data_IF_283081735241
#
_entry.id   IF_283081735241
#
_cell.length_a   1.000
_cell.length_b   1.000
_cell.length_c   1.000
_cell.angle_alpha   90.00
_cell.angle_beta   90.00
_cell.angle_gamma   90.00
#
_symmetry.space_group_name_H-M   'P 1'
#
loop_
_entity.id
_entity.type
_entity.pdbx_description
1 polymer ?
#
# COMPACT_ATOMS: atom_id res chain seq x y z
N UNK A 1 -41.46 -51.67 25.14
CA UNK A 1 -40.02 -51.23 24.10
C UNK A 1 -39.00 -52.16 24.18
N UNK A 2 -38.49 -53.22 23.89
CA UNK A 2 -37.18 -54.15 24.56
C UNK A 2 -35.92 -53.55 24.56
N UNK A 3 -35.63 -53.82 26.21
CA UNK A 3 -34.70 -53.02 26.75
C UNK A 3 -33.05 -53.75 25.79
N UNK A 4 -33.40 -54.56 25.08
CA UNK A 4 -32.24 -55.13 24.27
C UNK A 4 -32.30 -54.35 23.00
N UNK A 5 -33.08 -53.56 22.32
CA UNK A 5 -33.38 -52.70 21.21
C UNK A 5 -32.59 -51.56 21.80
N UNK A 6 -33.09 -50.61 23.11
CA UNK A 6 -32.44 -49.66 23.72
C UNK A 6 -30.57 -49.64 23.57
N UNK A 7 -30.03 -51.06 24.51
CA UNK A 7 -29.31 -51.55 24.58
C UNK A 7 -28.41 -51.04 23.15
N UNK A 8 -28.85 -51.56 22.01
CA UNK A 8 -28.57 -51.57 20.67
C UNK A 8 -27.91 -49.95 20.20
N UNK A 9 -29.13 -49.22 20.40
CA UNK A 9 -29.34 -48.03 19.89
C UNK A 9 -28.14 -47.02 20.10
N UNK A 10 -27.90 -47.73 21.91
CA UNK A 10 -27.22 -46.79 22.80
C UNK A 10 -25.40 -47.23 22.27
N UNK A 11 -25.02 -48.93 21.95
CA UNK A 11 -23.81 -48.76 21.38
C UNK A 11 -23.86 -48.20 19.80
N UNK A 12 -24.74 -48.29 18.74
CA UNK A 12 -24.58 -47.42 17.44
C UNK A 12 -24.20 -46.17 17.41
N UNK A 13 -25.04 -45.50 18.75
CA UNK A 13 -24.37 -44.12 18.86
C UNK A 13 -23.02 -43.71 19.04
N UNK A 14 -22.26 -44.71 20.62
CA UNK A 14 -21.36 -44.76 20.76
C UNK A 14 -19.89 -45.02 19.60
N UNK A 15 -20.10 -45.54 18.42
CA UNK A 15 -19.30 -46.31 17.38
C UNK A 15 -18.89 -44.63 16.58
N UNK A 16 -20.11 -43.48 16.28
CA UNK A 16 -20.33 -42.85 15.55
C UNK A 16 -19.66 -41.83 15.93
N UNK A 17 -19.40 -41.30 16.98
CA UNK A 17 -18.31 -40.57 17.88
C UNK A 17 -16.99 -40.81 17.38
N UNK A 18 -16.46 -41.90 17.40
CA UNK A 18 -14.61 -42.60 16.76
C UNK A 18 -14.35 -41.92 15.52
N UNK A 19 -15.01 -41.56 14.44
CA UNK A 19 -15.01 -41.17 13.00
C UNK A 19 -14.47 -39.73 13.19
N UNK A 20 -15.00 -38.81 14.11
CA UNK A 20 -14.51 -37.26 14.19
C UNK A 20 -13.12 -36.69 14.56
N UNK A 21 -12.12 -37.62 14.71
CA UNK A 21 -10.81 -37.22 15.40
C UNK A 21 -10.05 -37.18 14.09
N UNK A 22 -9.88 -35.47 13.47
CA UNK A 22 -9.73 -35.12 12.35
C UNK A 22 -8.07 -35.64 13.10
N UNK A 23 -7.40 -36.44 12.12
CA UNK A 23 -5.99 -36.75 12.56
C UNK A 23 -5.22 -35.21 12.09
N UNK A 24 -4.50 -35.28 13.07
CA UNK A 24 -3.77 -34.41 13.41
C UNK A 24 -2.77 -34.31 12.48
N UNK A 25 -2.37 -33.15 11.48
CA UNK A 25 -1.42 -33.40 10.14
C UNK A 25 0.00 -33.36 10.65
N UNK A 26 0.36 -33.47 12.06
CA UNK A 26 1.97 -33.45 12.40
C UNK A 26 1.89 -34.36 13.66
N UNK A 27 1.84 -35.60 13.40
CA UNK A 27 2.05 -36.78 14.39
C UNK A 27 3.96 -36.87 14.54
N UNK A 28 4.54 -35.71 13.94
CA UNK A 28 6.08 -36.11 14.09
C UNK A 28 6.21 -35.01 15.31
N UNK A 29 7.42 -35.16 15.97
CA UNK A 29 8.11 -34.17 16.70
C UNK A 29 8.29 -33.02 15.88
N UNK A 30 8.03 -31.55 16.34
CA UNK A 30 8.30 -30.67 15.20
C UNK A 30 8.92 -29.37 15.88
N UNK A 31 9.83 -28.48 15.93
CA UNK A 31 9.80 -27.45 16.43
C UNK A 31 9.14 -26.07 15.17
N UNK A 32 8.57 -25.24 15.98
CA UNK A 32 7.51 -23.80 15.14
C UNK A 32 8.75 -23.11 15.57
N UNK A 33 9.18 -22.03 14.99
CA UNK A 33 9.60 -20.86 14.60
C UNK A 33 9.04 -19.79 13.88
N UNK A 34 9.11 -18.27 14.14
CA UNK A 34 9.11 -17.71 13.43
C UNK A 34 10.36 -16.90 12.87
N UNK A 35 10.07 -16.43 11.00
CA UNK A 35 11.08 -16.09 10.71
C UNK A 35 10.77 -14.33 10.08
N UNK A 36 11.58 -13.31 10.22
CA UNK A 36 11.45 -12.02 9.74
C UNK A 36 12.63 -11.27 8.90
N UNK A 37 12.28 -10.57 8.10
CA UNK A 37 13.10 -9.78 7.21
C UNK A 37 12.03 -8.67 6.78
N UNK A 38 12.98 -7.47 6.81
CA UNK A 38 12.89 -6.41 6.13
C UNK A 38 13.75 -5.62 5.35
N UNK A 39 13.37 -4.62 4.60
CA UNK A 39 14.19 -3.36 3.97
C UNK A 39 13.40 -2.22 3.88
N UNK A 40 14.17 -1.26 3.53
CA UNK A 40 13.85 0.20 3.11
C UNK A 40 13.81 0.53 1.59
N UNK A 41 12.83 0.98 0.76
CA UNK A 41 13.15 0.99 -0.54
C UNK A 41 12.36 2.48 -1.30
N UNK A 42 12.92 3.07 -1.98
CA UNK A 42 13.30 4.31 -2.45
C UNK A 42 11.71 4.76 -3.48
N UNK A 43 10.57 5.18 -2.85
CA UNK A 43 9.62 5.16 -4.34
C UNK A 43 9.50 5.77 -5.45
N UNK A 44 9.70 4.58 -5.99
CA UNK A 44 9.81 5.14 -7.62
C UNK A 44 8.29 5.62 -8.63
N UNK A 45 7.23 5.19 -8.17
CA UNK A 45 5.93 5.39 -8.00
C UNK A 45 5.12 6.30 -7.05
N UNK A 46 4.80 7.77 -7.71
CA UNK A 46 4.31 8.63 -6.50
C UNK A 46 3.11 9.30 -7.43
N UNK A 47 1.71 9.08 -7.06
CA UNK A 47 0.88 9.88 -7.44
C UNK A 47 0.01 10.99 -6.75
N UNK A 48 0.19 12.11 -7.24
CA UNK A 48 -0.75 13.07 -7.19
C UNK A 48 -2.26 13.29 -7.17
N UNK A 49 -2.77 13.64 -6.66
CA UNK A 49 -4.45 14.05 -6.23
C UNK A 49 -4.02 15.36 -7.04
N UNK A 50 -5.03 16.27 -7.77
CA UNK A 50 -5.02 16.99 -8.29
C UNK A 50 -6.84 17.36 -8.19
N UNK A 51 -7.33 18.68 -7.51
CA UNK A 51 -8.80 19.01 -7.65
C UNK A 51 -8.56 20.47 -8.39
N UNK A 52 -9.71 20.41 -9.59
CA UNK A 52 -9.57 21.58 -10.43
C UNK A 52 -11.04 22.00 -10.14
N UNK A 53 -11.51 23.46 -9.43
CA UNK A 53 -13.17 23.57 -9.20
C UNK A 53 -13.01 25.23 -10.20
N UNK A 54 -13.96 25.66 -10.48
CA UNK A 54 -14.36 26.53 -11.08
C UNK A 54 -14.29 27.85 -9.64
N UNK A 55 -15.17 27.43 -8.61
CA UNK A 55 -14.68 28.41 -7.50
C UNK A 55 -13.69 28.49 -7.69
N UNK A 56 -12.58 27.79 -7.44
CA UNK A 56 -10.97 28.37 -6.87
C UNK A 56 -10.62 29.50 -7.78
N UNK A 57 -11.19 29.65 -8.87
CA UNK A 57 -10.73 30.93 -10.15
C UNK A 57 -11.74 32.03 -9.91
N UNK A 58 -12.85 31.93 -9.21
CA UNK A 58 -14.10 33.06 -8.67
C UNK A 58 -14.94 32.79 -9.91
N UNK A 59 -15.43 31.78 -10.26
CA UNK A 59 -15.95 31.55 -11.70
C UNK A 59 -15.61 32.33 -12.61
N UNK A 60 -14.34 32.89 -12.73
CA UNK A 60 -13.42 33.15 -14.35
C UNK A 60 -12.92 32.98 -15.21
N UNK A 61 -12.84 31.36 -14.74
CA UNK A 61 -12.03 30.55 -15.78
C UNK A 61 -12.77 29.26 -15.47
N UNK A 62 -13.21 29.00 -16.78
CA UNK A 62 -13.89 27.41 -16.90
C UNK A 62 -12.94 26.26 -16.23
N UNK A 63 -14.10 25.16 -15.77
CA UNK A 63 -12.83 23.83 -15.77
C UNK A 63 -12.50 23.52 -17.01
N UNK A 64 -12.75 23.56 -18.22
CA UNK A 64 -12.07 23.07 -19.40
C UNK A 64 -10.82 24.12 -19.80
N UNK A 65 -11.06 25.15 -19.45
CA UNK A 65 -9.52 25.96 -19.53
C UNK A 65 -8.44 25.93 -18.93
N UNK A 66 -8.62 25.59 -17.01
CA UNK A 66 -7.96 25.00 -16.18
C UNK A 66 -7.37 23.62 -16.47
N UNK A 67 -8.29 22.77 -17.25
CA UNK A 67 -7.80 21.68 -17.58
C UNK A 67 -6.79 21.87 -18.79
N UNK A 68 -7.09 22.04 -19.87
CA UNK A 68 -6.16 22.74 -21.06
C UNK A 68 -5.00 23.01 -20.47
N UNK A 69 -4.98 24.05 -19.85
CA UNK A 69 -3.31 24.63 -18.94
C UNK A 69 -2.73 23.71 -18.29
N UNK A 70 -3.09 23.00 -17.42
CA UNK A 70 -2.78 21.74 -16.79
C UNK A 70 -2.41 20.79 -17.63
N UNK A 71 -3.18 20.45 -18.53
CA UNK A 71 -2.91 18.80 -19.78
C UNK A 71 -1.07 19.26 -20.09
N UNK A 72 -1.24 21.23 -20.65
CA UNK A 72 -0.32 22.00 -21.37
C UNK A 72 0.84 21.93 -20.58
N UNK A 73 0.86 22.45 -19.56
CA UNK A 73 2.36 22.32 -18.26
C UNK A 73 2.43 20.83 -18.08
N UNK A 74 1.88 19.70 -18.02
CA UNK A 74 2.33 18.62 -17.94
C UNK A 74 3.12 17.47 -18.69
N UNK A 75 2.30 18.34 -20.37
CA UNK A 75 3.21 18.07 -21.31
C UNK A 75 4.46 18.43 -21.79
N UNK A 76 4.72 20.03 -21.31
CA UNK A 76 5.93 20.56 -21.42
C UNK A 76 6.70 20.36 -20.15
N UNK A 77 6.34 19.59 -18.96
CA UNK A 77 7.33 18.48 -18.13
C UNK A 77 7.68 17.37 -18.99
N UNK A 78 7.29 16.80 -20.28
CA UNK A 78 7.41 15.75 -20.67
C UNK A 78 6.83 14.27 -20.20
N UNK A 79 5.65 14.97 -19.23
CA UNK A 79 4.72 13.54 -18.70
C UNK A 79 3.54 13.29 -19.45
N UNK A 80 3.60 11.99 -20.28
CA UNK A 80 2.46 11.16 -21.15
C UNK A 80 1.44 11.53 -20.42
N UNK A 81 0.48 12.53 -20.16
CA UNK A 81 -0.91 12.56 -20.03
C UNK A 81 -2.21 11.36 -20.41
N UNK A 82 -1.55 11.06 -21.52
CA UNK A 82 -2.73 9.82 -22.11
C UNK A 82 -2.69 8.54 -21.06
N UNK A 83 -1.54 8.28 -20.74
CA UNK A 83 -1.35 7.02 -19.49
C UNK A 83 -0.87 7.49 -18.62
N UNK A 84 -0.49 8.69 -17.63
CA UNK A 84 -0.54 9.30 -16.72
C UNK A 84 -0.89 10.05 -16.10
N UNK A 85 -1.55 10.44 -16.42
CA UNK A 85 -3.28 10.90 -15.83
C UNK A 85 -4.46 10.44 -15.92
N UNK A 86 -5.03 10.21 -14.70
CA UNK A 86 -6.14 9.79 -15.20
C UNK A 86 -7.33 10.52 -14.25
N UNK A 87 -9.06 10.49 -14.50
CA UNK A 87 -10.04 10.91 -13.91
C UNK A 87 -10.43 10.54 -12.89
N UNK A 88 -10.14 10.37 -11.92
CA UNK A 88 -10.43 9.76 -10.63
C UNK A 88 -12.67 9.77 -9.74
N UNK A 89 -12.23 11.50 -10.26
CA UNK A 89 -13.97 11.44 -9.80
C UNK A 89 -14.61 12.73 -10.90
N UNK A 90 -16.15 12.95 -10.93
CA UNK A 90 -16.69 14.19 -11.72
C UNK A 90 -18.07 14.61 -10.62
N UNK A 91 -17.55 15.30 -9.65
CA UNK A 91 -18.80 15.60 -9.02
C UNK A 91 -19.13 17.04 -9.67
N UNK A 92 -20.59 17.24 -10.05
CA UNK A 92 -21.55 18.04 -10.15
C UNK A 92 -22.35 18.52 -9.14
N UNK A 93 -21.49 19.14 -8.04
CA UNK A 93 -22.15 19.71 -7.02
C UNK A 93 -23.61 20.61 -7.69
N UNK A 94 -24.86 20.62 -7.92
CA UNK A 94 -26.31 20.92 -7.71
C UNK A 94 -26.34 21.43 -6.49
N UNK A 95 -25.96 23.09 -6.13
CA UNK A 95 -26.59 23.78 -5.10
C UNK A 95 -27.76 24.75 -5.60
N UNK A 96 -29.41 23.85 -5.00
CA UNK A 96 -30.01 24.36 -4.78
C UNK A 96 -30.44 26.19 -4.04
N UNK A 97 -29.83 26.86 -5.05
CA UNK A 97 -30.35 28.35 -3.74
C UNK A 97 -32.25 28.68 -4.54
N UNK A 98 -32.99 28.96 -3.44
CA UNK A 98 -34.42 29.58 -3.81
C UNK A 98 -34.76 30.56 -4.56
N UNK A 99 -33.60 31.34 -4.48
CA UNK A 99 -33.95 32.35 -5.08
C UNK A 99 -32.41 33.38 -6.03
N UNK A 100 -31.72 32.55 -6.64
CA UNK A 100 -30.79 33.20 -7.72
C UNK A 100 -30.17 31.96 -8.33
N UNK A 101 -29.85 32.59 -9.72
CA UNK A 101 -29.28 31.73 -11.17
C UNK A 101 -28.94 30.84 -10.84
N UNK A 102 -29.02 29.09 -11.54
CA UNK A 102 -27.80 28.28 -11.49
C UNK A 102 -26.73 28.51 -11.73
N UNK A 103 -25.83 28.54 -10.59
CA UNK A 103 -24.37 28.77 -10.89
C UNK A 103 -24.17 27.08 -10.60
N UNK A 104 -24.19 25.94 -11.54
CA UNK A 104 -23.22 24.62 -11.79
C UNK A 104 -22.01 24.71 -11.47
N UNK A 105 -20.71 24.70 -10.40
CA UNK A 105 -19.79 24.69 -10.09
C UNK A 105 -19.50 23.41 -10.45
N UNK A 106 -18.56 23.32 -11.27
CA UNK A 106 -18.16 21.81 -11.94
C UNK A 106 -16.60 21.85 -10.94
N UNK A 107 -16.70 20.46 -10.63
CA UNK A 107 -14.98 20.36 -9.89
C UNK A 107 -14.93 18.40 -10.65
N UNK A 108 -13.49 18.40 -10.87
CA UNK A 108 -13.19 17.52 -11.45
C UNK A 108 -11.73 16.62 -10.31
N UNK A 109 -11.39 15.47 -10.18
CA UNK A 109 -10.24 14.79 -9.41
C UNK A 109 -9.71 14.42 -10.25
N UNK A 110 -8.41 14.58 -10.39
CA UNK A 110 -7.42 13.49 -10.99
C UNK A 110 -6.16 13.33 -10.05
N UNK A 111 -5.59 12.08 -10.90
CA UNK A 111 -4.65 11.42 -10.20
C UNK A 111 -3.50 11.29 -11.29
N UNK A 112 -2.57 12.10 -11.05
CA UNK A 112 -0.95 11.89 -11.83
C UNK A 112 -0.06 10.96 -11.49
N UNK A 113 0.45 10.33 -12.31
CA UNK A 113 1.22 9.21 -12.09
C UNK A 113 2.46 9.92 -12.07
N UNK A 114 3.70 9.96 -11.49
CA UNK A 114 5.32 10.39 -12.21
C UNK A 114 6.51 9.89 -11.07
N UNK A 115 7.33 9.11 -11.75
CA UNK A 115 8.32 8.32 -11.76
C UNK A 115 9.73 8.82 -10.66
N UNK A 116 9.40 10.15 -10.42
CA UNK A 116 10.69 10.98 -9.33
C UNK A 116 10.10 12.42 -8.55
N UNK A 117 10.63 11.91 -7.47
CA UNK A 117 10.54 12.99 -6.48
C UNK A 117 10.64 14.88 -7.20
N UNK A 118 11.60 14.35 -7.89
CA UNK A 118 12.07 15.74 -9.14
C UNK A 118 10.88 16.49 -9.79
N UNK A 119 10.33 15.78 -10.42
CA UNK A 119 9.31 15.56 -11.44
C UNK A 119 8.24 15.80 -10.50
N UNK A 120 7.59 15.34 -9.53
CA UNK A 120 6.54 15.35 -8.78
C UNK A 120 6.75 17.00 -8.02
N UNK A 121 8.12 17.48 -8.01
CA UNK A 121 8.50 18.71 -7.68
C UNK A 121 8.22 19.99 -8.69
N UNK A 122 8.33 19.52 -9.71
CA UNK A 122 7.54 20.53 -11.13
C UNK A 122 6.82 20.23 -11.54
N UNK A 123 5.56 19.20 -10.94
CA UNK A 123 4.39 19.47 -11.27
C UNK A 123 3.44 20.07 -10.38
N UNK A 124 4.39 20.22 -8.63
CA UNK A 124 3.56 21.06 -8.11
C UNK A 124 3.86 22.66 -8.16
N UNK A 125 5.12 23.19 -8.68
CA UNK A 125 5.43 24.25 -9.17
C UNK A 125 4.50 24.76 -10.05
N UNK A 126 4.69 24.01 -11.26
CA UNK A 126 3.78 24.10 -12.46
C UNK A 126 2.40 24.40 -12.40
N UNK A 127 1.61 23.23 -11.53
CA UNK A 127 0.09 23.83 -10.89
C UNK A 127 0.09 24.77 -10.10
N UNK A 128 1.25 25.73 -9.38
CA UNK A 128 1.52 26.81 -8.09
C UNK A 128 1.06 27.89 -9.59
N UNK A 129 1.77 27.87 -10.52
CA UNK A 129 2.39 28.94 -11.56
C UNK A 129 0.52 29.30 -12.29
N UNK A 130 -0.02 27.84 -12.33
CA UNK A 130 -1.17 27.98 -13.16
C UNK A 130 -2.30 28.23 -12.47
N UNK A 131 -2.08 28.58 -11.25
CA UNK A 131 -3.47 28.83 -10.05
C UNK A 131 -4.06 27.61 -9.36
N UNK A 132 -3.53 26.45 -10.05
CA UNK A 132 -3.98 25.18 -9.68
C UNK A 132 -3.60 24.71 -7.77
N UNK A 133 -4.25 25.54 -7.21
CA UNK A 133 -3.30 25.14 -5.59
C UNK A 133 -4.32 23.63 -4.59
N UNK A 134 -5.03 23.38 -4.78
CA UNK A 134 -5.79 21.93 -4.56
C UNK A 134 -5.03 20.74 -4.98
N UNK A 135 -3.52 20.11 -4.64
CA UNK A 135 -3.13 19.34 -5.29
C UNK A 135 -2.25 18.85 -3.10
N UNK A 136 -2.23 17.62 -3.59
CA UNK A 136 -1.63 16.81 -2.90
C UNK A 136 -1.11 15.26 -2.88
N UNK A 137 -0.30 14.49 -2.41
CA UNK A 137 0.22 13.11 -2.76
C UNK A 137 -1.16 12.86 -2.38
N UNK A 138 -1.25 11.74 -3.08
CA UNK A 138 -2.42 10.72 -3.06
C UNK A 138 -1.64 9.37 -2.64
N UNK A 139 -0.41 8.91 -3.17
CA UNK A 139 0.10 7.50 -2.46
C UNK A 139 1.51 7.59 -3.33
N UNK A 140 2.41 7.11 -2.67
CA UNK A 140 3.80 6.19 -3.12
C UNK A 140 4.16 5.09 -2.66
N UNK A 141 4.58 4.63 -4.27
CA UNK A 141 4.94 3.28 -4.06
C UNK A 141 6.20 2.78 -4.82
N UNK A 142 6.18 1.73 -5.34
CA UNK A 142 7.69 1.02 -5.91
C UNK A 142 7.32 0.26 -6.78
N UNK A 143 7.45 0.48 -8.03
CA UNK A 143 7.51 -0.45 -9.30
C UNK A 143 7.80 -2.02 -9.09
N UNK A 144 8.60 -2.27 -8.47
CA UNK A 144 9.23 -3.64 -8.64
C UNK A 144 8.78 -4.45 -7.00
N UNK A 145 7.13 -3.44 -6.81
CA UNK A 145 6.86 -4.08 -4.59
C UNK A 145 7.17 -5.36 -4.66
N UNK A 146 6.34 -6.17 -5.45
CA UNK A 146 6.41 -7.51 -5.52
C UNK A 146 7.48 -8.45 -5.51
N UNK A 147 8.35 -8.12 -6.22
CA UNK A 147 9.72 -9.02 -6.02
C UNK A 147 10.25 -8.61 -4.81
N UNK A 148 10.46 -7.34 -4.40
CA UNK A 148 10.87 -7.22 -2.97
C UNK A 148 10.39 -7.68 -1.71
N UNK A 149 9.20 -8.15 -1.88
CA UNK A 149 8.39 -8.76 -0.75
C UNK A 149 8.77 -10.18 -0.93
N UNK A 150 8.92 -10.56 -2.40
CA UNK A 150 9.76 -11.77 -2.13
C UNK A 150 10.57 -12.35 -2.01
N UNK A 151 11.73 -11.31 -2.05
CA UNK A 151 13.16 -11.27 -1.53
C UNK A 151 12.94 -11.14 0.07
N UNK A 152 12.09 -10.47 0.85
CA UNK A 152 11.98 -10.38 2.28
C UNK A 152 11.42 -11.52 2.93
N UNK A 153 10.69 -12.61 1.97
CA UNK A 153 10.07 -13.58 2.10
C UNK A 153 10.80 -14.81 1.95
N UNK A 154 11.85 -15.18 0.95
CA UNK A 154 13.44 -15.92 1.01
C UNK A 154 13.70 -15.53 2.43
N UNK A 155 14.27 -14.26 2.57
CA UNK A 155 15.10 -13.98 3.51
C UNK A 155 14.41 -13.96 4.93
N UNK A 156 13.15 -14.32 5.54
CA UNK A 156 12.36 -14.41 6.73
C UNK A 156 12.73 -15.83 6.88
N UNK A 157 12.49 -16.60 5.55
CA UNK A 157 12.30 -18.57 5.50
C UNK A 157 13.90 -18.72 5.70
N UNK A 158 14.83 -18.29 5.60
CA UNK A 158 16.09 -18.55 6.11
C UNK A 158 16.54 -18.30 7.51
N UNK A 159 16.07 -17.16 7.98
CA UNK A 159 16.08 -16.80 9.25
C UNK A 159 15.49 -17.13 10.09
N UNK A 160 14.24 -18.21 9.88
CA UNK A 160 13.48 -18.53 10.27
C UNK A 160 14.46 -20.48 10.67
N UNK A 161 14.74 -20.48 9.14
CA UNK A 161 15.53 -21.97 9.36
C UNK A 161 16.91 -21.88 10.28
N UNK A 162 17.62 -20.80 10.42
CA UNK A 162 19.33 -20.51 11.16
C UNK A 162 18.33 -20.41 12.88
N UNK A 163 17.28 -19.48 12.89
CA UNK A 163 16.47 -19.72 14.54
C UNK A 163 16.34 -21.39 14.91
N UNK A 164 15.77 -21.72 14.00
CA UNK A 164 15.39 -23.53 14.19
C UNK A 164 16.70 -23.79 14.43
N UNK A 165 18.20 -23.93 13.96
CA UNK A 165 19.50 -24.59 14.50
C UNK A 165 19.77 -24.16 15.89
N UNK A 166 19.43 -22.37 15.55
CA UNK A 166 20.41 -22.09 17.26
C UNK A 166 19.41 -22.95 18.81
N UNK A 167 17.97 -23.01 18.11
CA UNK A 167 17.57 -23.28 19.26
C UNK A 167 17.59 -25.04 19.74
N UNK A 168 17.79 -25.66 19.03
CA UNK A 168 17.44 -26.90 18.71
C UNK A 168 19.57 -27.65 19.54
N UNK A 169 20.12 -26.36 18.35
CA UNK A 169 21.79 -26.89 19.48
C UNK A 169 21.68 -27.44 20.65
N UNK A 170 21.61 -26.51 21.75
CA UNK A 170 21.64 -26.53 23.32
C UNK A 170 20.82 -27.75 23.64
N UNK A 171 20.06 -28.76 23.15
CA UNK A 171 19.54 -29.57 23.56
C UNK A 171 19.61 -30.73 22.85
N UNK A 172 20.90 -30.68 21.88
CA UNK A 172 21.63 -31.70 21.05
C UNK A 172 20.66 -32.39 19.77
N UNK A 173 19.90 -32.03 20.03
CA UNK A 173 19.04 -32.27 18.62
C UNK A 173 19.13 -31.28 17.26
N UNK A 174 18.65 -31.89 16.31
CA UNK A 174 18.71 -31.15 15.22
C UNK A 174 17.56 -31.22 14.17
N UNK A 175 17.84 -30.22 13.07
CA UNK A 175 16.27 -29.83 12.47
C UNK A 175 16.04 -30.81 10.88
N UNK A 176 15.09 -31.43 10.46
CA UNK A 176 14.58 -31.94 9.43
C UNK A 176 14.52 -30.65 8.22
N UNK A 177 13.40 -31.50 7.46
CA UNK A 177 12.60 -30.95 6.37
C UNK A 177 11.55 -29.93 7.53
N UNK A 178 11.22 -28.87 6.48
CA UNK A 178 9.94 -27.96 7.18
C UNK A 178 8.33 -28.85 6.22
N UNK A 179 7.80 -29.10 7.48
CA UNK A 179 6.40 -29.66 7.27
C UNK A 179 5.51 -28.96 7.08
N UNK A 180 5.49 -27.44 7.29
CA UNK A 180 4.25 -26.21 7.04
C UNK A 180 5.28 -25.08 7.52
N UNK A 181 4.70 -24.19 6.49
CA UNK A 181 5.54 -22.69 6.07
C UNK A 181 3.92 -22.27 6.10
N UNK A 182 3.79 -20.67 6.88
CA UNK A 182 2.37 -20.27 6.91
C UNK A 182 3.36 -18.72 6.27
N UNK A 183 2.79 -18.27 5.48
CA UNK A 183 3.44 -16.69 5.10
C UNK A 183 1.91 -15.80 5.89
N UNK A 184 2.62 -15.07 7.41
CA UNK A 184 1.79 -14.34 7.94
C UNK A 184 2.22 -12.81 7.47
N UNK A 185 1.72 -12.38 6.24
CA UNK A 185 1.37 -11.46 5.64
C UNK A 185 0.55 -10.56 7.12
N UNK A 186 1.02 -9.34 7.48
CA UNK A 186 0.51 -8.18 7.71
C UNK A 186 0.25 -7.56 6.85
N UNK A 187 -1.37 -7.26 6.55
CA UNK A 187 -1.79 -6.43 5.62
C UNK A 187 -1.21 -4.99 5.50
N UNK A 188 -0.61 -4.63 4.41
CA UNK A 188 0.29 -3.91 4.02
C UNK A 188 -0.84 -2.54 2.92
N UNK A 189 -2.02 -2.43 2.90
CA UNK A 189 -2.68 -1.69 2.67
C UNK A 189 -3.05 -1.24 2.80
N UNK A 190 -2.57 -0.52 4.77
CA UNK A 190 -3.43 0.79 5.35
C UNK A 190 -1.71 1.25 5.15
N UNK A 191 -0.63 0.71 5.28
CA UNK A 191 0.77 1.88 5.06
C UNK A 191 0.61 2.76 3.98
N UNK A 192 0.48 1.88 2.97
CA UNK A 192 0.66 2.87 1.50
C UNK A 192 -0.42 3.29 1.15
N UNK A 193 -1.78 3.87 2.15
CA UNK A 193 -2.77 4.82 2.04
C UNK A 193 -2.50 6.04 2.93
N UNK A 194 -1.98 7.48 1.94
CA UNK A 194 -1.95 8.22 2.93
C UNK A 194 -1.10 9.18 3.72
N UNK A 195 -0.27 8.23 3.84
CA UNK A 195 0.89 9.27 5.01
C UNK A 195 1.99 9.08 3.78
N UNK A 196 1.82 10.53 3.48
CA UNK A 196 3.52 11.61 3.37
C UNK A 196 3.75 11.51 5.07
N UNK A 197 4.76 10.39 4.91
CA UNK A 197 5.68 10.87 6.25
C UNK A 197 6.47 12.28 5.55
N UNK A 198 6.43 12.98 5.84
CA UNK A 198 6.97 13.93 5.91
C UNK A 198 7.74 14.59 4.73
N UNK A 199 6.69 15.42 3.75
CA UNK A 199 7.96 16.33 2.99
C UNK A 199 9.04 16.74 3.58
N UNK A 200 9.84 16.56 3.85
CA UNK A 200 11.35 17.57 4.01
C UNK A 200 11.53 18.71 3.28
N UNK A 201 11.07 19.51 3.56
CA UNK A 201 11.32 21.12 2.35
C UNK A 201 12.71 21.14 3.44
N UNK A 202 14.10 21.51 2.80
CA UNK A 202 15.00 21.68 3.56
C UNK A 202 15.42 22.74 2.04
N UNK A 203 15.20 23.92 2.85
CA UNK A 203 15.95 25.02 2.16
C UNK A 203 14.77 26.39 2.38
N UNK A 204 14.21 26.94 3.27
CA UNK A 204 13.90 28.39 3.00
C UNK A 204 15.22 29.11 3.66
N UNK A 205 15.68 29.97 2.72
CA UNK A 205 16.93 30.84 3.22
C UNK A 205 15.91 32.09 2.29
N UNK A 206 14.96 32.71 2.85
CA UNK A 206 14.71 34.14 2.94
C UNK A 206 16.06 35.01 2.24
N UNK A 207 15.75 36.06 1.40
CA UNK A 207 16.27 37.03 0.83
C UNK A 207 17.19 37.60 -0.72
N UNK A 208 17.03 36.65 -1.61
CA UNK A 208 18.05 36.95 -2.50
C UNK A 208 16.65 36.62 -3.87
N UNK A 209 15.75 37.16 -4.42
CA UNK A 209 15.08 37.26 -5.77
C UNK A 209 15.46 36.97 -6.95
N UNK A 210 17.24 36.63 -6.96
CA UNK A 210 17.67 36.22 -7.69
C UNK A 210 17.57 34.42 -8.13
N UNK A 211 17.63 33.60 -7.55
CA UNK A 211 17.55 32.24 -7.78
C UNK A 211 16.81 31.90 -6.34
N UNK A 212 15.50 31.73 -7.51
CA UNK A 212 14.59 30.58 -6.69
C UNK A 212 14.71 28.87 -6.74
N UNK A 213 15.48 28.38 -6.12
CA UNK A 213 15.51 26.78 -6.04
C UNK A 213 14.30 26.07 -5.87
N UNK A 214 13.74 25.27 -6.60
CA UNK A 214 12.25 24.89 -6.15
C UNK A 214 12.73 23.88 -4.41
N UNK A 215 12.11 23.84 -3.51
CA UNK A 215 12.30 22.71 -2.28
C UNK A 215 12.35 21.68 -2.98
N UNK A 216 13.48 21.34 -2.84
CA UNK A 216 13.89 19.50 -2.91
C UNK A 216 13.06 18.48 -2.22
N UNK A 217 11.81 17.88 -3.14
CA UNK A 217 11.34 16.89 -2.29
C UNK A 217 11.56 15.65 -2.28
N UNK A 218 12.00 15.38 -0.66
CA UNK A 218 12.27 13.62 -0.37
C UNK A 218 11.25 12.71 -0.11
N UNK A 219 10.76 12.07 -0.90
CA UNK A 219 9.70 10.80 0.51
C UNK A 219 10.36 9.90 1.10
N UNK A 220 9.95 10.09 1.88
CA UNK A 220 10.37 8.20 2.97
C UNK A 220 10.44 7.54 2.54
N UNK A 221 11.39 6.62 2.88
CA UNK A 221 11.49 5.29 2.79
C UNK A 221 10.45 4.30 2.57
N UNK A 222 9.82 3.17 1.32
CA UNK A 222 8.78 2.29 1.92
C UNK A 222 9.52 1.59 2.75
N UNK A 223 9.17 0.68 3.69
CA UNK A 223 9.50 0.13 4.93
C UNK A 223 8.52 -1.37 4.25
N UNK A 224 9.43 -2.56 3.70
CA UNK A 224 8.88 -3.88 2.79
C UNK A 224 9.31 -4.78 3.94
N UNK A 225 8.32 -5.62 4.44
CA UNK A 225 8.46 -6.26 5.89
C UNK A 225 8.10 -8.03 5.63
N UNK A 226 8.55 -9.35 5.79
CA UNK A 226 7.53 -10.43 5.76
C UNK A 226 8.03 -11.28 6.87
N UNK A 227 7.19 -11.41 7.39
CA UNK A 227 6.67 -12.29 8.82
C UNK A 227 6.58 -14.13 8.12
N UNK A 228 7.05 -14.82 8.77
CA UNK A 228 6.85 -16.40 8.22
C UNK A 228 6.61 -16.84 9.52
N UNK A 229 6.03 -18.44 9.96
CA UNK A 229 5.97 -18.94 10.50
C UNK A 229 6.47 -20.64 10.43
N UNK A 230 7.33 -21.18 10.60
CA UNK A 230 7.63 -22.56 10.07
C UNK A 230 7.44 -23.55 11.05
N UNK A 231 7.38 -24.94 10.65
CA UNK A 231 7.23 -26.00 11.52
C UNK A 231 8.58 -26.69 10.67
N UNK A 232 9.24 -27.22 11.34
CA UNK A 232 10.55 -28.29 11.21
C UNK A 232 10.59 -29.77 11.94
N UNK A 233 10.89 -30.48 11.32
CA UNK A 233 10.90 -31.50 11.93
C UNK A 233 12.25 -31.70 13.04
N UNK A 234 11.76 -32.65 14.16
CA UNK A 234 12.90 -32.61 15.00
C UNK A 234 13.70 -34.12 14.64
N UNK A 235 14.68 -33.66 15.02
CA UNK A 235 15.52 -35.17 14.88
C UNK A 235 16.66 -35.10 16.07
#
# INVERSE_FOLDING_TARGET
>A
MNRTFLTFILSLTTCISALGQTKNFIDQPYIEVGGYSDTLVTPNLIYIKIIISEKDSRDKISLEEQESKMITAFKNLGINTEVDLTTSDMLSNYKFYLLKQKDILKTKEYILKVTSAETASKVFIQLEDIGTSNTSIHQVDHSDIENIKNICRTKAIENSHKKAIALTKPISQTIGNAIHITDNETNFDNQLQGRVAGVQIRGYSSLDKAKYEPPKIEFEKIKVSATVSVKYILK
#
